data_IF_358693617263
#
_entry.id   IF_358693617263
#
_cell.length_a   1.000
_cell.length_b   1.000
_cell.length_c   1.000
_cell.angle_alpha   90.00
_cell.angle_beta   90.00
_cell.angle_gamma   90.00
#
_symmetry.space_group_name_H-M   'P 1'
#
loop_
_entity.id
_entity.type
_entity.pdbx_description
1 polymer ?
#
# COMPACT_ATOMS: atom_id res chain seq x y z
N UNK A 1 42.66 0.89 -0.92
CA UNK A 1 41.65 1.50 -1.50
C UNK A 1 40.25 0.51 -1.44
N UNK A 2 40.60 -0.92 -0.71
CA UNK A 2 38.98 -2.03 -0.93
C UNK A 2 38.39 -1.36 0.12
N UNK A 3 39.08 -0.88 1.38
CA UNK A 3 37.96 -0.25 2.45
C UNK A 3 37.35 0.69 2.74
N UNK A 4 37.20 1.76 1.40
CA UNK A 4 36.55 2.65 1.29
C UNK A 4 35.40 2.28 0.60
N UNK A 5 35.60 1.57 0.07
CA UNK A 5 34.07 0.63 -1.00
C UNK A 5 33.26 0.52 -0.01
N UNK A 6 33.39 -0.42 1.02
CA UNK A 6 32.70 -1.09 1.71
C UNK A 6 31.83 -0.16 2.64
N UNK A 7 32.32 1.02 3.25
CA UNK A 7 31.72 1.97 4.19
C UNK A 7 30.91 2.67 3.10
N UNK A 8 30.50 2.68 2.13
CA UNK A 8 30.01 3.50 1.02
C UNK A 8 28.63 2.87 0.92
N UNK A 9 28.99 1.20 0.13
CA UNK A 9 27.79 0.56 0.39
C UNK A 9 27.14 0.39 1.80
N UNK A 10 27.74 0.02 2.80
CA UNK A 10 26.86 0.19 4.47
C UNK A 10 25.77 0.62 4.47
N UNK A 11 26.78 2.15 4.42
CA UNK A 11 26.02 4.16 4.63
C UNK A 11 24.93 3.86 3.76
N UNK A 12 25.15 3.55 2.60
CA UNK A 12 23.77 3.87 1.51
C UNK A 12 22.44 2.86 2.01
N UNK A 13 22.71 1.49 3.19
CA UNK A 13 21.67 0.72 2.82
C UNK A 13 21.16 1.17 4.00
N UNK A 14 22.09 1.60 4.97
CA UNK A 14 21.12 2.31 6.64
C UNK A 14 20.40 2.90 6.39
N UNK A 15 20.68 4.56 5.53
CA UNK A 15 19.59 5.35 5.22
C UNK A 15 18.62 5.08 4.13
N UNK A 16 18.62 4.12 3.47
CA UNK A 16 17.67 3.71 2.95
C UNK A 16 16.72 2.87 3.75
N UNK A 17 17.13 2.17 4.76
CA UNK A 17 16.08 1.79 5.60
C UNK A 17 15.25 2.56 7.17
N UNK A 18 16.10 3.68 7.32
CA UNK A 18 15.89 4.34 8.08
C UNK A 18 14.93 5.52 7.40
N UNK A 19 14.83 5.94 6.04
CA UNK A 19 13.81 6.07 5.11
C UNK A 19 12.65 5.83 4.83
N UNK A 20 12.49 4.24 5.15
CA UNK A 20 11.50 3.39 4.58
C UNK A 20 10.45 3.75 6.47
N UNK A 21 11.23 3.82 7.17
CA UNK A 21 10.36 3.85 8.33
C UNK A 21 9.92 5.00 8.40
N UNK A 22 10.30 6.40 8.10
CA UNK A 22 10.35 7.39 8.38
C UNK A 22 9.04 7.47 7.64
N UNK A 23 8.94 7.08 5.71
CA UNK A 23 7.60 7.49 5.22
C UNK A 23 6.66 6.34 6.12
N UNK A 24 6.71 5.39 6.62
CA UNK A 24 6.05 4.28 7.29
C UNK A 24 5.40 5.09 8.19
N UNK A 25 5.86 5.43 9.32
CA UNK A 25 5.45 6.30 10.29
C UNK A 25 4.82 7.53 10.08
N UNK A 26 5.05 8.41 9.26
CA UNK A 26 4.33 9.68 8.17
C UNK A 26 2.82 9.13 7.48
N UNK A 27 2.26 7.73 7.33
CA UNK A 27 1.76 7.36 6.87
C UNK A 27 0.59 7.12 8.11
N UNK A 28 1.13 6.34 9.13
CA UNK A 28 0.28 5.53 10.13
C UNK A 28 0.32 6.65 11.23
N UNK A 29 0.84 7.91 11.42
CA UNK A 29 0.21 9.36 11.96
C UNK A 29 -0.92 9.93 10.82
N UNK A 30 -1.08 9.54 9.67
CA UNK A 30 -1.42 10.92 8.94
C UNK A 30 -1.34 11.86 8.72
N UNK A 31 0.18 12.24 9.03
CA UNK A 31 1.25 13.54 8.51
C UNK A 31 1.34 13.80 7.76
N UNK A 32 0.28 14.61 6.75
CA UNK A 32 0.47 14.84 5.38
C UNK A 32 1.62 16.26 5.29
N UNK A 33 2.14 16.61 6.55
CA UNK A 33 3.29 17.45 5.92
C UNK A 33 4.85 16.90 5.77
N UNK A 34 4.98 16.08 6.96
CA UNK A 34 5.79 14.92 6.60
C UNK A 34 5.98 14.35 4.95
N UNK A 35 4.75 13.04 4.91
CA UNK A 35 4.56 12.66 3.53
C UNK A 35 5.29 14.07 2.40
N UNK A 36 4.56 15.17 2.57
CA UNK A 36 4.93 15.72 1.67
C UNK A 36 6.31 16.11 1.26
N UNK A 37 6.84 16.15 2.78
CA UNK A 37 8.32 16.44 2.82
C UNK A 37 9.13 15.79 1.92
N UNK A 38 8.46 14.45 2.41
CA UNK A 38 9.46 12.97 1.80
C UNK A 38 9.39 12.91 0.27
N UNK A 39 7.85 13.25 0.12
CA UNK A 39 7.45 12.65 -1.71
C UNK A 39 9.02 14.28 -2.27
N UNK A 40 8.94 14.86 -1.86
CA UNK A 40 9.91 16.31 -2.57
C UNK A 40 11.01 15.52 -2.65
N UNK A 41 11.90 14.90 -1.25
CA UNK A 41 12.99 14.21 -1.10
C UNK A 41 13.07 13.00 -2.32
N UNK A 42 12.29 12.37 -2.56
CA UNK A 42 12.64 11.58 -3.85
C UNK A 42 12.04 12.16 -4.68
N UNK A 43 11.64 12.53 -5.37
CA UNK A 43 11.58 13.23 -5.83
C UNK A 43 12.70 14.00 -6.64
N UNK A 44 13.68 14.80 -6.02
CA UNK A 44 14.45 14.91 -6.35
C UNK A 44 16.16 13.61 -6.92
N UNK A 45 15.80 12.99 -5.92
CA UNK A 45 16.39 11.54 -5.64
C UNK A 45 15.93 10.73 -7.07
N UNK A 46 14.87 10.77 -7.20
CA UNK A 46 14.37 10.44 -8.82
C UNK A 46 14.87 10.61 -10.00
N UNK A 47 15.12 11.92 -9.84
CA UNK A 47 14.99 12.73 -10.91
C UNK A 47 16.71 12.83 -11.10
N UNK A 48 17.46 12.64 -10.11
CA UNK A 48 19.21 12.58 -9.98
C UNK A 48 19.65 11.20 -10.92
N UNK A 49 18.69 10.39 -11.00
CA UNK A 49 18.92 9.16 -11.73
C UNK A 49 17.41 8.37 -12.07
N UNK A 50 17.09 9.17 -13.33
CA UNK A 50 15.53 8.69 -13.51
C UNK A 50 15.61 7.24 -14.10
N UNK A 51 16.68 6.64 -14.05
CA UNK A 51 16.85 5.23 -14.69
C UNK A 51 17.28 4.04 -13.29
N UNK A 52 17.45 4.86 -12.20
CA UNK A 52 17.10 4.02 -10.78
C UNK A 52 15.53 3.69 -10.72
N UNK A 53 15.69 2.05 -10.77
CA UNK A 53 14.30 1.53 -10.42
C UNK A 53 14.29 1.49 -9.13
N UNK A 54 15.08 1.52 -8.10
CA UNK A 54 14.62 1.57 -6.43
C UNK A 54 14.13 3.32 -6.56
N UNK A 55 14.86 4.17 -6.92
CA UNK A 55 14.75 5.75 -6.78
C UNK A 55 13.23 5.90 -7.24
N UNK A 56 12.49 5.38 -8.36
CA UNK A 56 11.49 5.48 -8.91
C UNK A 56 10.83 4.86 -8.05
N UNK A 57 10.80 3.19 -7.64
CA UNK A 57 9.79 2.74 -6.65
C UNK A 57 9.77 3.45 -5.36
N UNK A 58 10.75 4.12 -4.41
CA UNK A 58 10.27 4.97 -3.30
C UNK A 58 9.83 6.40 -3.36
N UNK A 59 9.65 6.62 -4.61
CA UNK A 59 9.01 7.75 -5.04
C UNK A 59 7.41 7.52 -5.02
N UNK A 60 7.36 6.12 -5.87
CA UNK A 60 5.91 5.73 -6.07
C UNK A 60 5.55 5.27 -4.63
N UNK A 61 6.06 4.92 -3.69
CA UNK A 61 5.79 4.78 -2.42
C UNK A 61 5.32 5.41 -1.80
N UNK A 62 6.51 6.47 -1.60
CA UNK A 62 5.61 8.13 -1.12
C UNK A 62 4.19 8.40 -1.68
N UNK A 63 4.11 8.68 -2.68
CA UNK A 63 3.07 9.23 -3.45
C UNK A 63 1.90 8.11 -3.30
N UNK A 64 1.83 6.86 -2.94
CA UNK A 64 1.22 5.64 -2.64
C UNK A 64 0.61 5.93 -1.11
N UNK A 65 1.22 6.64 -0.63
CA UNK A 65 0.97 6.79 1.15
C UNK A 65 0.52 8.12 1.33
N UNK A 66 0.93 8.45 0.69
CA UNK A 66 0.22 10.38 0.62
C UNK A 66 -0.95 9.82 0.00
N UNK A 67 -1.22 9.12 -1.30
CA UNK A 67 -2.97 9.27 -1.91
C UNK A 67 -3.68 8.52 -0.92
N UNK A 68 -2.94 7.32 0.38
CA UNK A 68 -3.83 6.34 1.38
C UNK A 68 -4.17 7.44 2.18
N UNK A 69 -3.30 8.56 3.48
CA UNK A 69 -3.73 9.38 4.51
C UNK A 69 -4.86 10.41 3.45
N UNK A 70 -4.78 10.73 2.32
CA UNK A 70 -5.63 11.79 1.87
C UNK A 70 -6.99 10.93 1.82
N UNK A 71 -7.18 9.59 1.36
CA UNK A 71 -8.47 9.37 0.92
C UNK A 71 -8.47 8.87 2.92
N UNK A 72 -7.82 8.35 3.84
CA UNK A 72 -8.49 8.44 5.06
C UNK A 72 -9.09 9.03 5.79
N UNK A 73 -8.18 10.67 5.05
CA UNK A 73 -8.95 12.00 5.37
C UNK A 73 -9.80 12.75 4.64
N UNK A 74 -10.12 12.11 3.76
CA UNK A 74 -11.68 12.52 2.77
C UNK A 74 -11.09 13.30 1.61
N UNK A 75 -9.93 13.76 1.06
CA UNK A 75 -9.27 14.32 0.74
C UNK A 75 -9.26 13.29 -1.17
N UNK A 76 -10.64 13.38 -1.79
CA UNK A 76 -10.46 12.52 -2.64
C UNK A 76 -9.65 13.18 -3.81
N UNK A 77 -9.75 14.30 -4.00
CA UNK A 77 -9.02 14.64 -4.83
C UNK A 77 -7.18 15.14 -5.00
N UNK A 78 -6.96 15.14 -3.73
CA UNK A 78 -5.92 14.48 -3.45
C UNK A 78 -5.48 13.58 -3.46
N UNK A 79 -5.89 12.42 -3.17
CA UNK A 79 -6.11 11.13 -2.98
C UNK A 79 -5.82 10.51 -4.73
N UNK A 80 -6.99 11.10 -5.70
CA UNK A 80 -6.30 11.01 -6.85
C UNK A 80 -5.10 11.34 -7.75
N UNK A 81 -4.93 13.19 -7.36
CA UNK A 81 -3.95 13.37 -7.92
C UNK A 81 -2.14 12.65 -7.37
N UNK A 82 -2.29 12.38 -6.13
CA UNK A 82 -1.19 11.46 -5.71
C UNK A 82 -0.83 10.22 -6.12
N UNK A 83 -2.04 9.54 -6.45
CA UNK A 83 -1.91 8.26 -6.69
C UNK A 83 -1.61 8.45 -8.07
N UNK A 84 -2.16 9.13 -9.00
CA UNK A 84 -1.54 9.34 -10.72
C UNK A 84 -0.18 9.55 -10.39
N UNK A 85 -0.03 10.58 -9.65
CA UNK A 85 1.73 10.87 -9.79
C UNK A 85 3.09 9.78 -9.66
N UNK A 86 2.10 8.94 -8.64
CA UNK A 86 2.88 8.00 -7.87
C UNK A 86 2.81 6.33 -9.45
N UNK A 87 1.26 6.67 -10.03
CA UNK A 87 1.35 5.19 -11.02
C UNK A 87 2.52 5.68 -12.24
N UNK A 88 3.15 7.01 -12.68
CA UNK A 88 4.05 7.27 -13.71
C UNK A 88 5.23 6.72 -12.58
N UNK A 89 5.43 7.11 -11.80
CA UNK A 89 6.73 6.60 -10.90
C UNK A 89 7.16 5.28 -10.54
N UNK A 90 5.61 4.33 -10.20
CA UNK A 90 6.03 2.63 -10.45
C UNK A 90 5.57 2.48 -11.36
N UNK A 91 5.16 3.00 -12.75
CA UNK A 91 5.95 2.65 -14.00
C UNK A 91 7.51 2.11 -14.44
N UNK A 92 7.48 3.20 -13.81
CA UNK A 92 9.05 3.55 -14.71
C UNK A 92 10.01 2.47 -13.76
N UNK A 93 9.84 2.54 -12.86
CA UNK A 93 10.28 1.13 -11.66
C UNK A 93 10.04 -0.35 -12.56
N UNK A 94 8.79 -0.60 -12.68
CA UNK A 94 8.69 -1.80 -13.23
C UNK A 94 9.24 -1.64 -14.76
N UNK A 95 9.81 -0.88 -15.62
CA UNK A 95 10.20 -0.82 -16.75
C UNK A 95 11.64 -0.85 -16.93
N UNK A 96 12.16 -0.38 -15.74
CA UNK A 96 13.80 -0.51 -15.70
C UNK A 96 14.13 -1.78 -14.67
N UNK A 97 13.28 -2.47 -14.22
CA UNK A 97 13.49 -4.20 -13.33
C UNK A 97 12.28 -4.53 -13.78
N UNK A 98 11.76 -5.18 -14.86
CA UNK A 98 10.42 -5.73 -14.48
C UNK A 98 10.35 -6.96 -13.73
N UNK A 99 11.40 -7.69 -12.94
CA UNK A 99 11.39 -8.96 -12.46
C UNK A 99 11.55 -8.80 -11.02
N UNK A 100 11.22 -7.70 -10.25
CA UNK A 100 10.68 -7.56 -8.86
C UNK A 100 9.45 -7.43 -9.26
N UNK A 101 8.93 -8.79 -8.40
CA UNK A 101 7.42 -8.76 -7.96
C UNK A 101 6.50 -7.06 -6.97
N UNK A 102 7.51 -7.08 -5.65
CA UNK A 102 7.26 -5.50 -5.51
C UNK A 102 6.72 -4.55 -6.63
N UNK A 103 7.47 -4.44 -7.21
CA UNK A 103 7.22 -3.05 -8.17
C UNK A 103 5.89 -3.23 -8.67
N UNK A 104 5.61 -5.08 -9.56
CA UNK A 104 4.03 -4.84 -9.75
C UNK A 104 3.32 -4.60 -8.59
N UNK A 105 3.22 -4.88 -7.85
CA UNK A 105 2.50 -4.72 -6.43
C UNK A 105 2.30 -3.55 -6.18
N UNK A 106 3.01 -2.62 -6.05
CA UNK A 106 2.69 -0.97 -5.98
C UNK A 106 2.20 -0.58 -6.95
N UNK A 107 2.50 -0.92 -8.56
CA UNK A 107 2.00 -0.68 -9.56
C UNK A 107 0.26 -0.97 -9.54
N UNK A 108 0.15 -1.99 -9.37
CA UNK A 108 -1.04 -2.38 -9.35
C UNK A 108 -1.80 -1.72 -7.96
N UNK A 109 -1.06 -1.77 -6.93
CA UNK A 109 -2.32 -0.67 -6.07
C UNK A 109 -2.37 0.59 -6.71
N UNK A 110 -1.32 1.57 -6.80
CA UNK A 110 -1.48 2.71 -7.64
C UNK A 110 -2.56 2.54 -8.19
N UNK A 111 -2.73 1.82 -9.06
CA UNK A 111 -3.67 1.55 -10.02
C UNK A 111 -5.39 1.82 -9.29
N UNK A 112 -5.46 1.15 -8.52
CA UNK A 112 -6.54 0.58 -7.24
C UNK A 112 -6.83 1.79 -6.89
N UNK A 113 -5.79 2.50 -6.40
CA UNK A 113 -6.04 3.81 -5.32
C UNK A 113 -6.46 5.17 -6.09
N UNK A 114 -6.39 5.03 -7.56
CA UNK A 114 -7.25 6.24 -9.05
C UNK A 114 -8.68 5.83 -8.84
N UNK A 115 -9.11 4.95 -8.83
CA UNK A 115 -10.78 3.97 -8.89
C UNK A 115 -11.56 5.10 -8.19
N UNK A 116 -11.22 5.35 -6.89
CA UNK A 116 -12.34 5.83 -6.47
C UNK A 116 -12.77 7.57 -6.01
N UNK A 117 -12.10 8.61 -7.00
CA UNK A 117 -12.05 9.53 -7.26
C UNK A 117 -13.64 9.21 -8.37
N UNK A 118 -13.20 8.28 -9.08
CA UNK A 118 -14.22 8.57 -10.79
C UNK A 118 -14.19 6.91 -10.63
N UNK A 119 -15.74 6.20 -9.78
CA UNK A 119 -15.81 4.98 -9.54
C UNK A 119 -15.62 3.91 -11.46
N UNK A 120 -16.55 4.49 -11.78
CA UNK A 120 -17.08 4.22 -13.27
C UNK A 120 -16.15 3.89 -13.96
N UNK A 121 -15.64 5.09 -14.46
CA UNK A 121 -14.44 5.69 -15.13
C UNK A 121 -12.96 4.75 -14.96
N UNK A 122 -12.82 5.13 -13.51
CA UNK A 122 -12.00 4.73 -12.75
C UNK A 122 -11.84 3.00 -12.99
N UNK A 123 -12.52 2.20 -12.90
CA UNK A 123 -12.75 0.61 -12.62
C UNK A 123 -12.21 0.64 -14.51
N UNK A 124 -13.17 0.67 -15.28
CA UNK A 124 -13.10 0.75 -16.63
C UNK A 124 -11.51 1.01 -17.46
N UNK A 125 -10.73 2.22 -16.30
CA UNK A 125 -9.47 2.51 -17.21
C UNK A 125 -8.71 1.86 -16.67
N UNK A 126 -8.03 2.16 -15.11
CA UNK A 126 -7.14 1.46 -14.26
C UNK A 126 -7.58 -0.28 -13.47
N UNK A 127 -8.86 -0.88 -13.28
CA UNK A 127 -9.14 -1.89 -13.23
C UNK A 127 -8.79 -3.33 -13.55
N UNK A 128 -8.17 -3.25 -15.01
CA UNK A 128 -7.47 -4.63 -15.60
C UNK A 128 -5.58 -4.10 -15.10
N UNK A 129 -5.01 -2.84 -14.90
CA UNK A 129 -3.92 -2.40 -14.37
C UNK A 129 -3.74 -3.08 -12.97
N UNK A 130 -5.02 -2.64 -11.93
CA UNK A 130 -4.93 -3.50 -10.76
C UNK A 130 -4.94 -4.44 -10.51
N UNK A 131 -5.69 -5.32 -11.43
CA UNK A 131 -6.23 -6.41 -11.20
C UNK A 131 -4.97 -7.48 -11.78
N UNK A 132 -3.88 -7.17 -12.77
CA UNK A 132 -3.39 -8.40 -13.79
C UNK A 132 -1.89 -8.02 -13.27
N UNK A 133 -1.36 -6.79 -12.88
CA UNK A 133 0.01 -6.70 -12.09
C UNK A 133 -0.29 -7.06 -10.86
N UNK A 134 -1.28 -7.03 -9.53
CA UNK A 134 -1.35 -7.72 -8.63
C UNK A 134 -0.86 -9.55 -8.30
N UNK A 135 -1.77 -9.55 -10.20
CA UNK A 135 -1.73 -11.67 -9.91
C UNK A 135 -0.59 -11.45 -10.77
N UNK A 136 0.20 -10.70 -11.62
CA UNK A 136 1.46 -10.69 -11.58
C UNK A 136 2.34 -11.05 -10.86
N UNK A 137 2.48 -10.45 -9.18
CA UNK A 137 3.37 -9.87 -8.20
C UNK A 137 3.32 -11.51 -7.75
N UNK A 138 1.61 -11.84 -7.19
CA UNK A 138 1.43 -13.05 -6.51
C UNK A 138 2.58 -14.14 -7.25
N UNK A 139 2.19 -14.41 -8.87
CA UNK A 139 2.82 -15.14 -9.90
C UNK A 139 4.12 -14.95 -9.46
N UNK A 140 4.77 -13.90 -9.70
CA UNK A 140 6.01 -13.74 -9.61
C UNK A 140 7.09 -14.42 -8.09
N UNK A 141 6.09 -14.29 -7.13
CA UNK A 141 6.29 -14.49 -5.35
C UNK A 141 5.33 -14.67 -4.68
N UNK A 142 4.89 -15.87 -4.60
CA UNK A 142 3.80 -16.79 -3.87
C UNK A 142 3.81 -15.97 -2.62
N UNK A 143 4.80 -15.62 -1.78
CA UNK A 143 4.87 -15.44 -0.83
C UNK A 143 5.25 -13.39 0.08
N UNK A 144 4.81 -13.18 -1.08
CA UNK A 144 4.61 -11.63 -0.99
C UNK A 144 3.34 -11.36 -0.36
N UNK A 145 3.49 -11.13 1.14
CA UNK A 145 2.24 -10.90 1.78
C UNK A 145 1.00 -9.74 1.53
N UNK A 146 2.30 -8.43 0.97
CA UNK A 146 1.32 -6.86 1.08
C UNK A 146 0.34 -7.58 -0.58
N UNK A 147 1.19 -8.24 -1.41
CA UNK A 147 0.21 -8.24 -2.96
C UNK A 147 -1.02 -9.00 -2.45
N UNK A 148 -1.49 -10.32 -1.36
CA UNK A 148 -2.56 -10.67 -1.08
C UNK A 148 -3.54 -9.26 -0.17
N UNK A 149 -2.95 -8.43 0.40
CA UNK A 149 -3.36 -7.42 1.26
C UNK A 149 -3.65 -6.58 -0.34
N UNK A 150 -3.22 -5.97 -0.95
CA UNK A 150 -3.24 -5.31 -2.29
C UNK A 150 -4.46 -5.91 -3.06
N UNK A 151 -4.33 -7.29 -3.03
CA UNK A 151 -5.72 -8.10 -4.17
C UNK A 151 -6.72 -7.82 -3.03
N UNK A 152 -6.70 -8.10 -1.83
CA UNK A 152 -8.00 -8.35 -0.95
C UNK A 152 -8.78 -6.99 -1.02
N UNK A 153 -7.92 -5.95 -1.18
CA UNK A 153 -8.42 -4.37 -0.98
C UNK A 153 -9.03 -4.51 -2.28
N UNK A 154 -8.71 -5.04 -3.28
CA UNK A 154 -9.21 -4.58 -4.56
C UNK A 154 -10.57 -5.56 -4.67
N UNK A 155 -10.67 -6.92 -4.45
CA UNK A 155 -11.96 -7.60 -4.24
C UNK A 155 -12.82 -7.21 -2.98
N UNK A 156 -12.50 -6.75 -2.18
CA UNK A 156 -13.53 -5.60 -1.17
C UNK A 156 -14.23 -4.78 -1.75
N UNK A 157 -13.88 -4.36 -2.61
CA UNK A 157 -14.30 -3.21 -3.63
C UNK A 157 -15.41 -3.37 -4.54
N UNK A 158 -15.03 -4.44 -5.24
CA UNK A 158 -15.77 -5.44 -6.37
C UNK A 158 -16.59 -6.12 -5.64
N UNK A 159 -17.73 -6.26 -6.64
CA UNK A 159 -18.98 -6.82 -6.61
C UNK A 159 -18.84 -7.76 -6.88
N UNK A 160 -19.86 -9.25 -6.26
CA UNK A 160 -19.67 -10.70 -6.39
C UNK A 160 -19.74 -11.02 -8.04
N UNK A 161 -20.18 -10.44 -8.68
CA UNK A 161 -21.06 -10.34 -10.27
C UNK A 161 -19.44 -10.30 -10.74
N UNK A 162 -18.63 -10.00 -10.67
CA UNK A 162 -17.21 -9.64 -10.69
C UNK A 162 -16.13 -10.10 -10.25
N UNK A 163 -16.28 -11.33 -9.39
CA UNK A 163 -15.33 -12.13 -8.85
C UNK A 163 -14.68 -11.21 -7.23
N UNK A 164 -15.37 -10.28 -6.90
CA UNK A 164 -14.76 -9.82 -5.55
C UNK A 164 -16.36 -10.10 -4.44
N UNK A 165 -16.15 -9.24 -3.70
CA UNK A 165 -17.13 -9.40 -2.76
C UNK A 165 -16.26 -9.90 -1.02
N UNK A 166 -16.87 -9.21 -0.15
CA UNK A 166 -15.84 -9.43 1.23
C UNK A 166 -15.66 -10.67 1.48
N UNK A 167 -16.43 -11.93 1.74
CA UNK A 167 -15.82 -12.77 1.87
C UNK A 167 -14.45 -13.74 1.16
N UNK A 168 -14.69 -13.01 -0.64
CA UNK A 168 -13.32 -13.34 -1.09
C UNK A 168 -12.05 -12.32 -0.28
N UNK A 169 -12.42 -11.17 -0.49
CA UNK A 169 -11.15 -10.00 0.19
C UNK A 169 -10.71 -10.39 1.23
N UNK A 170 -11.85 -11.47 2.56
CA UNK A 170 -11.31 -11.79 3.48
C UNK A 170 -10.23 -13.06 3.54
N UNK A 171 -10.58 -13.74 2.35
CA UNK A 171 -9.47 -14.77 1.93
C UNK A 171 -7.94 -14.46 1.67
N UNK A 172 -8.19 -13.29 0.98
CA UNK A 172 -6.61 -12.59 0.66
C UNK A 172 -6.29 -12.20 1.98
N UNK A 173 -6.86 -11.27 3.09
CA UNK A 173 -6.52 -11.06 4.18
C UNK A 173 -5.51 -12.17 5.37
N UNK A 174 -6.46 -13.31 5.19
CA UNK A 174 -6.21 -14.57 6.05
C UNK A 174 -5.06 -15.07 5.06
N UNK A 175 -4.90 -15.53 3.67
CA UNK A 175 -3.57 -15.69 3.30
C UNK A 175 -2.03 -14.84 3.43
N UNK A 176 -2.72 -13.67 3.62
CA UNK A 176 -1.36 -12.49 4.18
C UNK A 176 -0.88 -12.79 4.87
N UNK A 177 -2.19 -12.76 6.34
CA UNK A 177 -1.80 -13.44 7.92
C UNK A 177 -0.87 -14.60 8.10
N UNK A 178 -1.40 -15.58 7.06
CA UNK A 178 -0.36 -16.76 6.99
C UNK A 178 1.05 -16.78 6.73
N UNK A 179 1.50 -15.92 5.69
CA UNK A 179 2.48 -15.46 4.95
C UNK A 179 3.03 -14.91 5.64
N UNK A 180 2.74 -13.68 6.60
CA UNK A 180 3.23 -12.74 7.23
C UNK A 180 2.04 -12.46 8.93
N UNK A 181 2.31 -13.13 9.87
CA UNK A 181 1.50 -13.04 11.01
C UNK A 181 1.72 -11.69 11.34
N UNK A 182 3.06 -10.96 11.38
CA UNK A 182 3.31 -9.38 11.97
C UNK A 182 2.41 -8.54 10.88
N UNK A 183 1.87 -8.64 10.17
CA UNK A 183 0.97 -7.35 9.08
C UNK A 183 0.36 -7.24 9.11
N UNK A 184 0.30 -5.94 10.10
CA UNK A 184 -0.90 -4.67 10.68
C UNK A 184 -2.12 -4.59 9.77
N UNK A 185 -1.78 -3.97 8.49
CA UNK A 185 -2.25 -3.53 7.30
C UNK A 185 -3.67 -5.01 6.93
N UNK A 186 -3.15 -6.26 7.17
CA UNK A 186 -3.42 -7.30 7.00
C UNK A 186 -4.96 -7.59 8.01
N UNK A 187 -4.71 -6.96 9.16
CA UNK A 187 -5.57 -7.59 9.54
C UNK A 187 -6.68 -6.54 10.41
N UNK A 188 -6.16 -5.14 9.37
CA UNK A 188 -6.62 -4.24 9.84
C UNK A 188 -7.46 -3.99 8.61
N UNK A 189 -7.43 -4.57 7.71
CA UNK A 189 -8.31 -4.46 6.35
C UNK A 189 -8.91 -5.79 6.75
N UNK A 190 -8.66 -7.22 7.25
CA UNK A 190 -9.39 -7.79 7.33
C UNK A 190 -10.66 -7.74 8.73
N UNK A 191 -10.22 -6.39 8.96
CA UNK A 191 -11.47 -5.94 10.16
C UNK A 191 -12.20 -5.15 9.56
N UNK A 192 -11.62 -4.26 9.11
CA UNK A 192 -12.61 -3.16 8.53
C UNK A 192 -14.00 -4.38 7.02
N UNK A 193 -13.24 -5.48 6.54
CA UNK A 193 -14.17 -6.26 5.74
C UNK A 193 -15.13 -7.38 7.07
N UNK A 194 -14.40 -7.90 7.68
CA UNK A 194 -15.74 -8.22 9.08
C UNK A 194 -16.71 -7.11 9.40
N UNK A 195 -16.28 -5.96 9.67
CA UNK A 195 -17.40 -4.91 10.33
C UNK A 195 -18.76 -4.91 9.07
N UNK A 196 -17.80 -4.50 7.56
CA UNK A 196 -18.48 -4.16 6.31
C UNK A 196 -19.40 -5.68 6.61
N UNK A 197 -19.36 -6.79 7.21
CA UNK A 197 -20.05 -8.22 7.18
C UNK A 197 -21.14 -8.24 8.38
N UNK A 198 -21.19 -7.33 8.73
CA UNK A 198 -21.45 -7.00 10.33
C UNK A 198 -20.85 -7.96 11.20
N UNK A 199 -20.10 -8.73 10.93
CA UNK A 199 -19.22 -9.56 11.88
C UNK A 199 -18.63 -8.92 13.26
N UNK A 200 -18.92 -7.56 13.80
CA UNK A 200 -18.50 -6.84 14.62
C UNK A 200 -17.79 -7.70 15.56
N UNK A 201 -17.90 -8.70 16.52
CA UNK A 201 -16.75 -9.11 17.26
C UNK A 201 -15.57 -9.82 17.06
N UNK A 202 -15.96 -10.38 15.29
CA UNK A 202 -14.59 -10.51 14.71
C UNK A 202 -13.50 -9.84 14.51
N UNK A 203 -14.57 -8.25 14.10
CA UNK A 203 -13.48 -7.42 13.26
C UNK A 203 -13.06 -6.89 14.32
N UNK A 204 -13.67 -6.49 15.73
CA UNK A 204 -12.93 -6.30 16.69
C UNK A 204 -11.82 -6.67 17.09
N UNK A 205 -11.85 -8.27 17.35
CA UNK A 205 -10.45 -9.06 17.37
C UNK A 205 -9.08 -8.61 16.36
N UNK A 206 -9.61 -8.46 14.87
CA UNK A 206 -8.60 -8.14 14.09
C UNK A 206 -8.67 -6.86 14.07
N UNK A 207 -9.26 -5.74 14.37
CA UNK A 207 -8.56 -4.73 14.37
C UNK A 207 -7.66 -4.25 15.84
N UNK A 208 -7.97 -4.93 16.91
CA UNK A 208 -7.27 -4.94 18.06
C UNK A 208 -5.83 -5.43 17.82
N UNK A 209 -5.62 -7.06 17.19
CA UNK A 209 -4.11 -6.86 16.60
C UNK A 209 -3.65 -6.16 15.48
N UNK A 210 -4.53 -5.66 14.72
CA UNK A 210 -3.28 -4.66 14.15
C UNK A 210 -3.20 -3.73 14.99
N UNK A 211 -3.62 -2.60 15.72
CA UNK A 211 -3.29 -1.83 16.36
C UNK A 211 -2.02 -2.27 17.37
N UNK A 212 -2.60 -4.04 18.62
CA UNK A 212 -1.12 -4.16 18.73
C UNK A 212 -0.18 -4.16 18.31
N UNK A 213 0.40 -4.49 16.78
CA UNK A 213 1.44 -4.76 16.07
C UNK A 213 2.03 -3.26 15.53
N UNK A 214 0.98 -2.41 15.12
CA UNK A 214 1.33 -0.77 15.48
C UNK A 214 0.47 0.08 15.68
N UNK A 215 0.75 0.15 16.96
CA UNK A 215 0.34 1.24 17.87
C UNK A 215 -0.05 2.66 17.59
N UNK A 216 0.50 3.01 16.55
CA UNK A 216 1.17 4.53 16.05
C UNK A 216 -0.50 4.68 14.89
N UNK A 217 -0.91 3.50 14.16
CA UNK A 217 -1.74 3.88 12.74
C UNK A 217 -3.13 4.18 13.49
N UNK A 218 -2.82 5.97 13.03
CA UNK A 218 -4.65 6.73 13.32
C UNK A 218 -5.39 5.70 12.76
N UNK A 219 -5.62 5.67 11.34
CA UNK A 219 -6.54 4.59 10.66
C UNK A 219 -7.25 3.46 11.44
N UNK A 220 -6.35 2.78 11.76
CA UNK A 220 -6.82 1.65 12.56
C UNK A 220 -7.57 1.68 14.01
N UNK A 221 -7.45 3.00 14.69
CA UNK A 221 -7.86 2.98 16.02
C UNK A 221 -9.03 3.93 15.66
N UNK A 222 -9.33 4.75 14.51
CA UNK A 222 -10.50 5.16 13.54
C UNK A 222 -11.79 4.15 13.19
N UNK A 223 -11.10 3.05 12.67
CA UNK A 223 -11.82 1.91 12.23
C UNK A 223 -12.41 1.22 13.38
N UNK A 224 -11.65 0.74 14.99
CA UNK A 224 -11.98 0.26 16.02
C UNK A 224 -13.03 1.15 16.53
N UNK A 225 -13.08 2.47 16.70
CA UNK A 225 -14.01 3.58 17.10
C UNK A 225 -15.13 3.33 16.72
N UNK A 226 -15.37 2.70 15.31
CA UNK A 226 -16.82 2.65 14.58
C UNK A 226 -17.66 1.78 14.61
N UNK A 227 -16.86 0.75 15.69
CA UNK A 227 -18.09 -0.73 16.22
C UNK A 227 -18.80 -0.28 16.99
N UNK A 228 -20.32 -0.98 17.33
CA UNK A 228 -20.51 -0.56 18.31
C UNK A 228 -20.19 -0.91 19.30
N UNK A 229 -20.39 -0.53 20.12
CA UNK A 229 -20.70 -0.50 21.66
C UNK A 229 -20.62 -2.63 22.24
N UNK A 230 -20.20 -2.87 22.74
CA UNK A 230 -20.17 -4.20 23.29
C UNK A 230 -21.08 -4.08 24.67
#
# INVERSE_FOLDING_TARGET
MFLRLLCILFASTWLALAAGDELLNARDRQDSAAIQSLISHYERTANQDPKSAPAQYQLALAYSYGAEVAMETRDKKKAESLAEAGLAAAQKAVDENGANAEYHRLLGALCGQVIPANPIMGTLKYGPCARDEIDKAIQMNGNLALAYVSRGVGTYYLPPSMGGGIDAAIKDFDKAISINPNLADAYLWKGIALHKANRNAEARKALQKALDLDPQRVWTKEQLNKLPAQ
#
